data_IF_506257535076
#
_entry.id   IF_506257535076
#
_cell.length_a   1.000
_cell.length_b   1.000
_cell.length_c   1.000
_cell.angle_alpha   90.00
_cell.angle_beta   90.00
_cell.angle_gamma   90.00
#
_symmetry.space_group_name_H-M   'P 1'
#
loop_
_entity.id
_entity.type
_entity.pdbx_description
1 polymer ?
#
# COMPACT_ATOMS: atom_id res chain seq x y z
N UNK A 1 13.84 18.76 -1.81
CA UNK A 1 12.83 18.63 -1.55
C UNK A 1 12.26 17.47 -1.65
N UNK A 2 12.09 15.73 -1.31
CA UNK A 2 11.58 14.65 -2.01
C UNK A 2 10.05 14.74 -2.18
N UNK A 3 9.87 13.84 -3.25
CA UNK A 3 7.91 13.80 -3.17
C UNK A 3 8.19 12.27 -2.54
N UNK A 4 7.17 12.20 -2.05
CA UNK A 4 6.40 10.52 -1.98
C UNK A 4 6.41 9.64 -2.74
N UNK A 5 7.37 8.74 -2.82
CA UNK A 5 7.51 7.30 -3.78
C UNK A 5 5.97 7.12 -4.21
N UNK A 6 5.94 6.81 -5.14
CA UNK A 6 4.45 6.43 -6.22
C UNK A 6 3.98 7.19 -6.99
N UNK A 7 2.39 7.19 -7.82
CA UNK A 7 1.88 8.27 -8.03
C UNK A 7 1.55 8.95 -7.61
N UNK A 8 2.30 10.45 -8.08
CA UNK A 8 1.52 11.54 -7.06
C UNK A 8 0.40 12.22 -7.39
N UNK A 9 -0.27 12.66 -6.46
CA UNK A 9 -2.11 12.95 -6.77
C UNK A 9 -2.49 14.48 -6.94
N UNK A 10 -1.11 15.12 -5.96
CA UNK A 10 -1.06 16.36 -5.87
C UNK A 10 0.21 17.01 -6.06
N UNK A 11 0.51 18.38 -6.46
CA UNK A 11 1.54 19.07 -6.15
C UNK A 11 1.58 19.57 -4.77
N UNK A 12 3.14 20.16 -4.05
CA UNK A 12 3.03 20.56 -3.25
C UNK A 12 2.09 22.40 -2.97
N UNK A 13 2.27 22.77 -3.57
CA UNK A 13 1.29 23.78 -3.78
C UNK A 13 -0.48 23.28 -3.97
N UNK A 14 -0.61 22.41 -3.91
CA UNK A 14 -1.92 22.03 -3.48
C UNK A 14 -2.73 21.76 -4.60
N UNK A 15 -2.38 22.08 -6.03
CA UNK A 15 -2.83 21.53 -7.69
C UNK A 15 -3.00 20.13 -7.62
N UNK A 16 -3.96 20.15 -8.63
CA UNK A 16 -3.83 18.55 -9.14
C UNK A 16 -2.98 17.99 -9.68
N UNK A 17 -2.48 16.70 -9.74
CA UNK A 17 -1.17 16.46 -10.67
C UNK A 17 -2.07 16.00 -11.95
N UNK A 18 -1.47 16.11 -13.44
CA UNK A 18 -1.76 15.74 -14.39
C UNK A 18 -0.92 15.54 -15.12
N UNK A 19 -1.19 14.39 -16.36
CA UNK A 19 -0.42 13.95 -17.15
C UNK A 19 -0.26 14.49 -18.41
N UNK A 20 0.86 14.36 -19.10
CA UNK A 20 1.26 15.18 -20.06
C UNK A 20 2.00 14.42 -20.88
N UNK A 21 2.33 14.21 -22.26
CA UNK A 21 3.47 13.52 -23.15
C UNK A 21 4.91 14.76 -23.81
N UNK A 22 5.58 14.23 -23.37
CA UNK A 22 7.50 14.69 -23.62
C UNK A 22 7.06 15.00 -25.02
N UNK A 23 7.15 16.27 -25.23
CA UNK A 23 7.37 16.50 -26.92
C UNK A 23 8.86 17.07 -27.10
N UNK A 24 10.19 16.64 -26.41
CA UNK A 24 11.23 16.94 -26.42
C UNK A 24 11.98 16.17 -27.21
N UNK A 25 12.45 16.59 -28.09
CA UNK A 25 13.76 15.19 -29.03
C UNK A 25 13.85 13.86 -28.40
N UNK A 26 15.00 14.39 -26.94
CA UNK A 26 15.26 13.88 -26.26
C UNK A 26 14.64 12.39 -25.59
N UNK A 27 12.89 13.18 -25.29
CA UNK A 27 12.09 12.16 -24.82
C UNK A 27 10.86 12.27 -25.32
N UNK A 28 11.09 11.52 -27.02
CA UNK A 28 9.88 11.48 -27.35
C UNK A 28 8.78 10.41 -27.16
N UNK A 29 7.22 11.47 -26.53
CA UNK A 29 5.92 10.27 -26.54
C UNK A 29 6.28 10.22 -25.26
N UNK A 30 7.21 9.98 -24.36
CA UNK A 30 7.28 9.53 -22.99
C UNK A 30 6.09 10.52 -22.15
N UNK A 31 5.60 9.99 -21.18
CA UNK A 31 4.57 10.82 -20.19
C UNK A 31 5.16 10.92 -19.12
N UNK A 32 4.98 11.87 -18.43
CA UNK A 32 5.15 12.43 -17.07
C UNK A 32 4.05 13.27 -16.19
N UNK A 33 4.18 12.94 -15.21
CA UNK A 33 3.28 13.48 -13.69
C UNK A 33 3.69 14.91 -13.65
N UNK A 34 3.05 16.16 -13.88
CA UNK A 34 3.28 17.29 -13.22
C UNK A 34 2.07 18.31 -13.11
N UNK A 35 2.02 19.19 -12.35
CA UNK A 35 1.60 20.30 -11.42
C UNK A 35 0.21 20.73 -12.64
N UNK A 36 -0.70 20.65 -12.33
CA UNK A 36 -2.07 21.12 -12.96
C UNK A 36 -2.15 22.79 -13.12
N UNK A 37 -1.48 23.26 -12.31
CA UNK A 37 -1.12 25.17 -12.05
C UNK A 37 -0.19 25.86 -12.75
N UNK A 38 0.94 25.08 -12.35
CA UNK A 38 2.31 25.92 -12.84
C UNK A 38 3.50 24.97 -13.35
N UNK A 39 4.28 25.31 -14.25
CA UNK A 39 5.46 24.49 -14.66
C UNK A 39 6.57 25.42 -13.70
N UNK A 40 7.40 24.60 -13.28
CA UNK A 40 8.55 25.52 -12.85
C UNK A 40 9.54 24.78 -11.88
N UNK A 41 10.56 25.38 -11.11
CA UNK A 41 11.54 24.44 -9.95
C UNK A 41 10.34 24.19 -8.81
N UNK A 42 10.19 23.68 -8.22
CA UNK A 42 9.74 23.36 -7.05
C UNK A 42 8.05 22.93 -7.14
N UNK A 43 8.00 22.69 -8.42
CA UNK A 43 6.35 22.22 -8.99
C UNK A 43 6.58 20.66 -9.28
N UNK A 44 5.67 19.74 -9.02
CA UNK A 44 5.84 18.34 -9.44
C UNK A 44 5.95 18.49 -10.98
N UNK A 45 7.35 17.30 -10.54
CA UNK A 45 7.68 16.56 -12.59
C UNK A 45 7.75 15.14 -11.55
N UNK A 46 7.31 14.12 -12.28
CA UNK A 46 7.73 13.00 -12.19
C UNK A 46 7.40 12.22 -13.70
N UNK A 47 8.59 11.05 -14.02
CA UNK A 47 8.13 10.14 -15.20
C UNK A 47 7.13 9.20 -14.42
N UNK A 48 6.51 8.51 -15.65
CA UNK A 48 4.62 7.82 -15.34
C UNK A 48 5.35 6.21 -14.91
N UNK A 49 6.63 6.08 -16.01
CA UNK A 49 7.28 4.87 -15.43
C UNK A 49 7.94 4.78 -13.87
N UNK A 50 8.64 5.55 -13.76
CA UNK A 50 8.68 5.77 -12.24
C UNK A 50 7.98 5.83 -11.27
N UNK A 51 6.86 6.94 -11.15
CA UNK A 51 5.71 6.59 -10.67
C UNK A 51 5.02 5.26 -10.15
N UNK A 52 5.27 4.39 -11.47
CA UNK A 52 4.71 3.36 -11.38
C UNK A 52 5.62 2.27 -10.79
N UNK A 53 6.17 2.14 -11.22
CA UNK A 53 7.76 1.42 -10.54
C UNK A 53 7.42 1.23 -9.37
N UNK A 54 7.45 2.32 -8.84
CA UNK A 54 7.50 2.79 -6.74
C UNK A 54 6.29 2.75 -6.28
N UNK A 55 5.00 3.02 -7.25
CA UNK A 55 3.60 1.95 -6.52
C UNK A 55 3.60 1.08 -6.47
N UNK A 56 4.70 0.18 -7.60
CA UNK A 56 4.74 -1.32 -7.42
C UNK A 56 5.28 -1.97 -6.57
N UNK A 57 6.24 -0.96 -6.10
CA UNK A 57 7.16 -1.61 -4.69
C UNK A 57 6.21 -1.50 -3.42
N UNK A 58 5.60 -0.39 -3.30
CA UNK A 58 4.75 0.23 -2.29
C UNK A 58 4.03 -1.10 -1.99
N UNK A 59 3.01 -1.50 -3.35
CA UNK A 59 2.21 -2.85 -3.31
C UNK A 59 2.86 -3.73 -2.65
N UNK A 60 3.60 -4.24 -3.18
CA UNK A 60 4.68 -5.57 -3.03
C UNK A 60 4.70 -5.27 -1.35
N UNK A 61 5.27 -4.07 -0.34
CA UNK A 61 5.31 -4.22 0.96
C UNK A 61 3.94 -4.15 1.71
N UNK A 62 2.60 -3.78 0.98
CA UNK A 62 2.07 -3.69 1.58
C UNK A 62 1.32 -5.21 1.99
N UNK A 63 1.60 -5.96 0.26
CA UNK A 63 0.97 -7.11 0.46
C UNK A 63 2.32 -8.31 1.49
N UNK A 64 3.14 -7.78 1.34
CA UNK A 64 3.81 -8.52 2.30
C UNK A 64 3.24 -8.64 3.97
N UNK A 65 2.91 -7.35 4.15
CA UNK A 65 2.81 -7.13 5.90
C UNK A 65 1.06 -7.68 6.01
N UNK A 66 0.30 -8.05 5.05
CA UNK A 66 -0.72 -8.38 4.80
C UNK A 66 -0.73 -9.98 4.68
N UNK A 67 0.44 -10.63 4.62
CA UNK A 67 0.59 -11.99 4.39
C UNK A 67 0.95 -12.27 5.39
N UNK A 68 1.77 -11.56 6.31
CA UNK A 68 1.91 -11.55 7.77
C UNK A 68 0.92 -11.36 8.73
N UNK A 69 0.48 -10.30 8.77
CA UNK A 69 -1.17 -10.38 9.38
C UNK A 69 -1.79 -11.21 9.48
N UNK A 70 -2.18 -11.97 8.06
CA UNK A 70 -3.00 -13.51 7.95
C UNK A 70 -2.31 -14.47 8.60
N UNK A 71 -0.67 -14.46 8.47
CA UNK A 71 -0.45 -15.65 9.11
C UNK A 71 -0.41 -15.52 10.71
N UNK A 72 -0.75 -14.54 11.54
CA UNK A 72 -0.44 -14.51 12.76
C UNK A 72 -2.14 -14.75 13.07
N UNK A 73 -3.10 -14.21 12.04
CA UNK A 73 -4.69 -14.83 12.51
C UNK A 73 -4.97 -16.18 12.41
N UNK A 74 -3.97 -16.69 11.46
CA UNK A 74 -4.46 -18.09 11.52
C UNK A 74 -3.53 -18.71 12.64
N UNK A 75 -3.15 -18.34 13.18
CA UNK A 75 -2.44 -18.78 14.49
C UNK A 75 -3.35 -18.59 15.23
N UNK A 76 -3.76 -17.40 15.94
CA UNK A 76 -4.88 -16.86 16.44
C UNK A 76 -5.62 -17.75 16.74
N UNK A 77 -6.22 -17.87 15.47
CA UNK A 77 -7.61 -18.97 15.34
C UNK A 77 -7.33 -20.49 15.76
N UNK A 78 -6.02 -21.30 15.41
CA UNK A 78 -5.62 -22.25 16.39
C UNK A 78 -5.60 -22.10 17.67
N UNK A 79 -5.02 -21.57 17.86
CA UNK A 79 -5.00 -21.12 19.73
C UNK A 79 -6.49 -20.95 20.30
N UNK A 80 -7.02 -20.45 19.75
CA UNK A 80 -8.68 -19.88 20.36
C UNK A 80 -9.18 -21.91 19.90
N UNK A 81 -9.09 -22.23 18.94
CA UNK A 81 -9.50 -23.80 19.12
C UNK A 81 -9.36 -24.57 20.03
N UNK A 82 -7.86 -24.81 20.32
CA UNK A 82 -7.26 -25.30 20.91
C UNK A 82 -7.86 -24.61 22.36
N UNK A 83 -8.20 -23.66 22.83
CA UNK A 83 -8.90 -23.40 24.25
C UNK A 83 -9.83 -23.58 24.38
N UNK A 84 -10.54 -23.47 23.44
CA UNK A 84 -12.45 -24.05 23.01
C UNK A 84 -12.70 -25.65 23.24
N UNK A 85 -11.60 -26.07 22.77
CA UNK A 85 -11.56 -27.61 23.16
C UNK A 85 -11.13 -27.98 24.68
N UNK A 86 -10.20 -27.16 25.02
CA UNK A 86 -9.67 -27.58 26.61
C UNK A 86 -11.29 -26.92 28.00
N UNK A 87 -12.15 -25.84 27.57
CA UNK A 87 -13.16 -25.51 28.14
C UNK A 87 -14.32 -26.22 27.73
N UNK A 88 -14.26 -26.92 26.71
CA UNK A 88 -15.61 -28.51 26.58
C UNK A 88 -15.09 -28.92 27.55
N UNK A 89 -13.67 -29.60 27.45
CA UNK A 89 -13.18 -30.94 28.22
C UNK A 89 -13.59 -30.48 30.12
N UNK A 90 -13.50 -29.37 30.45
CA UNK A 90 -13.82 -28.90 31.52
C UNK A 90 -15.11 -28.82 32.15
N UNK A 91 -16.04 -28.48 30.72
CA UNK A 91 -17.37 -28.18 31.27
C UNK A 91 -17.87 -30.09 30.95
N UNK A 92 -17.45 -31.26 30.44
CA UNK A 92 -18.09 -32.39 30.22
C UNK A 92 -17.67 -32.58 31.94
N UNK A 93 -16.51 -31.98 32.40
CA UNK A 93 -15.77 -33.14 33.84
C UNK A 93 -16.77 -32.01 35.06
N UNK A 94 -17.03 -31.21 34.88
CA UNK A 94 -17.98 -31.10 35.70
C UNK A 94 -19.29 -31.29 35.81
N UNK A 95 -20.18 -31.67 34.47
CA UNK A 95 -21.36 -32.00 34.54
C UNK A 95 -21.28 -33.25 35.20
N UNK A 96 -20.06 -34.05 35.07
CA UNK A 96 -20.00 -35.51 35.28
C UNK A 96 -19.99 -35.68 36.88
N UNK A 97 -19.25 -34.46 37.97
CA UNK A 97 -19.26 -34.51 39.05
C UNK A 97 -20.96 -33.54 39.80
N UNK A 98 -21.73 -33.39 39.55
CA UNK A 98 -22.98 -32.96 39.99
C UNK A 98 -24.00 -33.96 39.81
#
# INVERSE_FOLDING_TARGET
MEMAPGIPRNCQCGALSIVLTANTSQNPRRKFYCCGAISGPNHLFKWVYEAHLEEFDVLASKQEAMMNDLTEIKQDIVDLKNNMREIKEVIELIKTKL
#
